data_IF_694027726345
#
_entry.id   IF_694027726345
#
_cell.length_a   1.000
_cell.length_b   1.000
_cell.length_c   1.000
_cell.angle_alpha   90.00
_cell.angle_beta   90.00
_cell.angle_gamma   90.00
#
_symmetry.space_group_name_H-M   'P 1'
#
loop_
_entity.id
_entity.type
_entity.pdbx_description
1 polymer ?
#
# COMPACT_ATOMS: atom_id res chain seq x y z
N UNK A 1 -19.61 6.65 -13.23
CA UNK A 1 -18.49 5.66 -12.83
C UNK A 1 -18.89 4.21 -12.54
N UNK A 2 -19.53 3.40 -12.53
CA UNK A 2 -20.36 2.54 -11.62
C UNK A 2 -19.59 0.97 -12.13
N UNK A 3 -18.54 1.13 -12.98
CA UNK A 3 -18.00 -0.44 -13.47
C UNK A 3 -16.59 -0.58 -13.11
N UNK A 4 -15.99 0.73 -13.33
CA UNK A 4 -14.17 0.70 -12.78
C UNK A 4 -13.96 0.07 -11.72
N UNK A 5 -13.04 -1.17 -11.87
CA UNK A 5 -12.83 -1.62 -11.01
C UNK A 5 -11.46 -1.69 -10.66
N UNK A 6 -10.64 -1.06 -11.61
CA UNK A 6 -9.10 -1.56 -11.83
C UNK A 6 -8.72 -0.35 -12.38
N UNK A 7 -7.45 -0.02 -11.50
CA UNK A 7 -6.53 1.37 -12.06
C UNK A 7 -4.78 1.30 -12.08
N UNK A 8 -4.38 1.39 -13.07
CA UNK A 8 -3.08 1.33 -13.22
C UNK A 8 -2.38 2.29 -13.63
N UNK A 9 -1.20 2.92 -13.16
CA UNK A 9 -0.56 4.12 -13.29
C UNK A 9 0.59 3.73 -13.60
N UNK A 10 1.41 3.78 -14.36
CA UNK A 10 2.71 3.99 -14.26
C UNK A 10 3.49 5.13 -15.08
N UNK A 11 4.97 5.54 -13.99
CA UNK A 11 5.72 6.40 -14.06
C UNK A 11 4.87 7.85 -14.33
N UNK A 12 3.68 7.94 -13.47
CA UNK A 12 3.01 9.18 -13.41
C UNK A 12 3.40 9.96 -12.37
N UNK A 13 4.36 11.50 -12.63
CA UNK A 13 3.99 12.49 -11.56
C UNK A 13 2.92 12.88 -10.43
N UNK A 14 1.91 12.86 -10.92
CA UNK A 14 0.47 12.90 -10.72
C UNK A 14 -0.71 12.21 -10.93
N UNK A 15 -0.19 10.77 -10.70
CA UNK A 15 -1.43 9.62 -10.98
C UNK A 15 -3.09 9.88 -11.09
N UNK A 16 -3.40 10.70 -9.68
CA UNK A 16 -4.95 10.47 -9.52
C UNK A 16 -4.98 12.27 -8.65
N UNK A 17 -5.81 12.80 -9.15
CA UNK A 17 -6.47 13.90 -8.09
C UNK A 17 -7.47 12.67 -7.10
N UNK A 18 -7.10 12.59 -5.93
CA UNK A 18 -8.07 11.31 -5.33
C UNK A 18 -9.27 12.01 -4.40
N UNK A 19 -9.52 13.23 -4.89
CA UNK A 19 -10.69 14.03 -4.47
C UNK A 19 -11.86 13.28 -5.72
N UNK A 20 -11.69 12.86 -6.59
CA UNK A 20 -12.45 12.29 -7.32
C UNK A 20 -12.88 10.67 -7.24
N UNK A 21 -11.89 10.25 -6.11
CA UNK A 21 -11.93 8.94 -6.14
C UNK A 21 -12.60 8.59 -4.60
N UNK A 22 -12.66 9.48 -3.68
CA UNK A 22 -13.28 9.95 -2.45
C UNK A 22 -14.93 8.50 -2.38
N UNK A 23 -15.38 9.01 -3.70
CA UNK A 23 -16.68 8.59 -3.89
C UNK A 23 -16.78 7.27 -4.19
N UNK A 24 -15.29 6.34 -5.24
CA UNK A 24 -15.39 5.51 -5.80
C UNK A 24 -15.59 3.76 -5.45
N UNK A 25 -16.47 3.61 -4.21
CA UNK A 25 -16.78 2.48 -3.76
C UNK A 25 -16.65 0.74 -4.88
N UNK A 26 -16.58 0.89 -5.86
CA UNK A 26 -16.29 0.22 -6.98
C UNK A 26 -14.87 -0.69 -6.98
N UNK A 27 -13.87 0.72 -6.78
CA UNK A 27 -12.05 -0.25 -6.82
C UNK A 27 -11.84 -1.15 -6.17
N UNK A 28 -11.00 -2.00 -6.58
CA UNK A 28 -10.92 -3.27 -6.30
C UNK A 28 -9.68 -3.18 -6.35
N UNK A 29 -8.76 -2.56 -7.31
CA UNK A 29 -7.33 -2.92 -7.70
C UNK A 29 -6.63 -1.58 -7.80
N UNK A 30 -5.61 -0.99 -7.20
CA UNK A 30 -5.11 0.13 -7.17
C UNK A 30 -3.54 -0.18 -7.46
N UNK A 31 -3.07 0.29 -8.54
CA UNK A 31 -1.29 -0.26 -8.92
C UNK A 31 -0.99 1.65 -9.15
N UNK A 32 0.09 1.79 -8.54
CA UNK A 32 0.90 2.88 -8.67
C UNK A 32 2.07 2.59 -9.23
N UNK A 33 2.46 2.44 -9.95
CA UNK A 33 3.95 2.11 -10.34
C UNK A 33 5.02 3.19 -10.58
N UNK A 34 6.34 3.40 -10.51
CA UNK A 34 7.00 4.28 -10.27
C UNK A 34 6.11 5.76 -10.44
N UNK A 35 5.26 6.00 -9.49
CA UNK A 35 4.77 7.32 -9.14
C UNK A 35 5.22 8.16 -8.17
N UNK A 36 5.76 9.43 -8.49
CA UNK A 36 6.31 10.57 -7.24
C UNK A 36 5.30 10.53 -6.20
N UNK A 37 4.16 10.00 -6.10
CA UNK A 37 3.12 10.55 -5.27
C UNK A 37 3.08 11.99 -4.28
N UNK A 38 3.85 12.56 -4.82
CA UNK A 38 3.92 14.08 -4.44
C UNK A 38 2.61 14.80 -3.76
N UNK A 39 1.47 14.22 -3.02
CA UNK A 39 0.77 14.85 -2.67
C UNK A 39 -0.06 13.94 -2.02
N UNK A 40 -1.26 14.42 -0.96
CA UNK A 40 -1.63 14.08 0.28
C UNK A 40 -2.25 12.08 -0.33
N UNK A 41 -2.36 11.25 0.23
CA UNK A 41 -2.44 10.03 -0.03
C UNK A 41 -3.46 9.63 0.96
N UNK A 42 -4.16 10.48 1.99
CA UNK A 42 -5.17 10.15 3.09
C UNK A 42 -6.35 9.70 2.78
N UNK A 43 -6.46 9.90 1.57
CA UNK A 43 -8.42 9.23 0.94
C UNK A 43 -8.00 8.01 0.73
N UNK A 44 -6.89 7.48 0.53
CA UNK A 44 -7.38 6.07 0.13
C UNK A 44 -7.92 5.21 0.83
N UNK A 45 -8.09 5.24 2.39
CA UNK A 45 -8.73 4.51 3.15
C UNK A 45 -10.35 4.15 2.73
N UNK A 46 -10.95 5.34 2.00
CA UNK A 46 -11.99 5.47 1.62
C UNK A 46 -12.40 4.51 0.60
N UNK A 47 -11.23 3.42 -0.19
CA UNK A 47 -11.43 2.73 -1.06
C UNK A 47 -12.26 1.43 -0.30
N UNK A 48 -13.16 1.39 0.34
CA UNK A 48 -13.15 0.54 1.24
C UNK A 48 -13.72 -1.11 0.33
N UNK A 49 -13.70 -0.99 -0.41
CA UNK A 49 -13.70 -2.59 -1.78
C UNK A 49 -11.86 -2.90 -1.77
N UNK A 50 -11.27 -2.08 -2.06
CA UNK A 50 -9.60 -2.41 -2.36
C UNK A 50 -9.29 -3.82 -2.03
N UNK A 51 -8.97 -4.42 -3.03
CA UNK A 51 -8.32 -5.74 -2.17
C UNK A 51 -7.02 -5.89 -3.20
N UNK A 52 -6.56 -5.19 -4.08
CA UNK A 52 -4.96 -5.46 -4.29
C UNK A 52 -4.32 -3.11 -4.42
N UNK A 53 -3.11 -3.21 -3.58
CA UNK A 53 -2.77 -1.86 -3.62
C UNK A 53 -1.32 -2.35 -3.38
N UNK A 54 -0.72 -1.72 -5.06
CA UNK A 54 0.90 -1.44 -5.39
C UNK A 54 1.40 0.12 -5.53
N UNK A 55 2.29 0.28 -4.57
CA UNK A 55 3.04 1.41 -4.94
C UNK A 55 4.28 1.22 -5.52
N UNK A 56 4.91 -0.38 -5.98
CA UNK A 56 6.08 -0.46 -6.79
C UNK A 56 6.98 0.43 -7.58
N UNK A 57 8.18 0.68 -6.91
CA UNK A 57 9.34 1.63 -7.36
C UNK A 57 8.57 2.67 -7.01
N UNK A 58 7.85 3.51 -6.02
CA UNK A 58 6.98 4.57 -6.26
C UNK A 58 7.83 5.58 -4.97
N UNK A 59 7.89 6.49 -4.95
CA UNK A 59 8.30 7.17 -4.32
C UNK A 59 7.62 7.83 -2.40
N UNK A 60 6.93 6.49 -2.21
CA UNK A 60 6.02 7.06 -0.81
C UNK A 60 7.06 6.75 0.56
N UNK A 61 6.82 7.59 1.17
CA UNK A 61 7.57 7.98 2.66
C UNK A 61 7.38 7.30 4.05
N UNK A 62 5.86 7.41 3.56
CA UNK A 62 4.74 6.65 4.71
C UNK A 62 3.66 6.27 4.30
N UNK A 63 2.81 5.20 5.15
CA UNK A 63 1.34 4.42 4.62
C UNK A 63 0.21 5.42 5.14
N UNK A 64 -0.57 6.44 4.75
CA UNK A 64 -1.44 7.07 4.94
C UNK A 64 -2.01 6.17 6.91
N UNK A 65 -2.53 6.60 7.70
CA UNK A 65 -2.87 6.68 8.94
C UNK A 65 -4.19 5.43 8.68
N UNK A 66 -4.94 6.09 7.64
CA UNK A 66 -6.56 5.87 6.98
C UNK A 66 -6.30 4.29 6.25
N UNK A 67 -5.01 3.64 6.03
CA UNK A 67 -4.90 2.04 5.39
C UNK A 67 -5.73 1.25 6.11
N UNK A 68 -5.88 1.71 7.94
CA UNK A 68 -6.25 0.54 8.59
C UNK A 68 -7.78 0.25 8.14
N UNK A 69 -8.31 0.96 7.57
CA UNK A 69 -9.76 0.70 6.60
C UNK A 69 -9.88 -0.11 5.81
N UNK A 70 -8.80 -0.30 5.46
CA UNK A 70 -9.07 -1.10 4.09
C UNK A 70 -9.12 -2.75 4.53
N UNK A 71 -10.60 -3.14 4.78
CA UNK A 71 -10.50 -4.84 5.42
C UNK A 71 -10.62 -5.62 4.74
N UNK A 72 -10.41 -5.21 3.50
CA UNK A 72 -10.79 -6.54 2.30
C UNK A 72 -9.11 -6.00 1.39
N UNK A 73 -7.96 -5.58 1.98
CA UNK A 73 -6.90 -5.96 1.45
C UNK A 73 -6.36 -7.24 1.45
N UNK A 74 -6.13 -7.60 0.41
CA UNK A 74 -5.46 -8.86 0.27
C UNK A 74 -3.67 -8.86 -0.27
N UNK A 75 -3.69 -8.22 -1.52
CA UNK A 75 -2.39 -7.76 -1.48
C UNK A 75 -1.70 -6.34 -1.41
N UNK A 76 -0.49 -6.39 -1.24
CA UNK A 76 0.37 -4.95 -0.35
C UNK A 76 1.79 -4.84 -1.14
N UNK A 77 2.00 -4.40 -2.06
CA UNK A 77 3.02 -4.10 -2.88
C UNK A 77 4.00 -2.94 -2.45
N UNK A 78 5.14 -2.98 -1.86
CA UNK A 78 5.96 -1.62 -1.97
C UNK A 78 7.21 -2.47 -1.70
N UNK A 79 7.38 -3.07 -2.77
CA UNK A 79 8.55 -3.05 -3.69
C UNK A 79 9.39 -1.90 -4.16
N UNK A 80 11.07 -1.82 -3.70
CA UNK A 80 11.28 -0.43 -3.94
C UNK A 80 10.93 0.61 -3.38
N UNK A 81 9.92 0.51 -2.73
CA UNK A 81 9.58 1.91 -2.13
C UNK A 81 11.00 2.20 -0.97
N UNK A 82 12.36 2.68 -1.46
CA UNK A 82 13.51 3.16 -0.64
C UNK A 82 12.82 3.93 0.42
N UNK A 83 13.60 4.03 1.73
CA UNK A 83 12.86 4.91 2.50
C UNK A 83 11.43 5.19 3.41
N UNK A 84 10.38 4.20 3.03
CA UNK A 84 8.98 4.02 3.69
C UNK A 84 9.15 3.83 5.21
N UNK A 85 8.43 4.16 5.57
CA UNK A 85 8.03 4.27 7.33
C UNK A 85 6.62 3.41 7.42
N UNK A 86 6.95 2.51 8.05
CA UNK A 86 5.54 1.25 8.07
C UNK A 86 5.23 1.91 9.57
N UNK A 87 4.15 2.26 10.28
CA UNK A 87 4.22 2.55 11.51
C UNK A 87 3.68 0.97 12.52
N UNK A 88 3.73 0.99 13.65
CA UNK A 88 3.41 -0.06 14.75
C UNK A 88 1.73 -0.18 14.67
N UNK A 89 1.27 -1.11 14.03
CA UNK A 89 -0.39 -2.13 14.33
C UNK A 89 -0.74 -1.66 13.11
N UNK A 90 -0.29 -1.32 12.02
CA UNK A 90 -0.63 -1.13 10.16
C UNK A 90 -1.22 -2.54 10.12
N UNK A 91 -0.13 -3.52 10.03
CA UNK A 91 -0.70 -4.64 9.95
C UNK A 91 -1.89 -5.50 10.59
N UNK A 92 -1.78 -5.53 12.04
CA UNK A 92 -2.55 -5.61 12.70
C UNK A 92 -4.23 -5.64 11.94
N UNK A 93 -4.54 -3.80 11.66
CA UNK A 93 -5.79 -3.91 11.36
C UNK A 93 -6.17 -4.31 9.91
N UNK A 94 -5.14 -4.93 9.03
CA UNK A 94 -5.00 -5.44 7.30
C UNK A 94 -5.38 -6.51 7.80
N UNK A 95 -6.99 -6.94 8.08
CA UNK A 95 -6.93 -8.46 8.55
C UNK A 95 -6.96 -9.50 7.63
N UNK A 96 -7.05 -9.15 6.35
CA UNK A 96 -7.55 -9.71 4.67
C UNK A 96 -5.87 -9.81 4.12
N UNK A 97 -5.09 -9.30 5.00
CA UNK A 97 -3.51 -8.94 3.92
C UNK A 97 -3.40 -10.78 4.14
N UNK A 98 -3.02 -11.07 2.60
CA UNK A 98 -2.53 -12.75 2.49
C UNK A 98 -1.53 -12.51 1.25
N UNK A 99 -0.79 -11.43 1.07
CA UNK A 99 0.31 -11.27 -0.16
C UNK A 99 1.24 -9.65 0.79
N UNK A 100 2.24 -9.70 0.78
CA UNK A 100 2.96 -8.71 0.81
C UNK A 100 4.10 -8.64 0.41
N UNK A 101 4.45 -8.01 -0.42
CA UNK A 101 5.88 -7.44 -1.05
C UNK A 101 6.89 -6.14 -0.71
N UNK A 102 7.89 -6.93 -0.10
CA UNK A 102 8.70 -5.18 0.35
C UNK A 102 9.93 -5.81 0.22
N UNK A 103 10.61 -5.86 -0.85
CA UNK A 103 11.92 -5.91 -1.72
C UNK A 103 12.70 -4.78 -1.57
N UNK A 104 13.75 -4.56 -1.05
CA UNK A 104 14.09 -3.16 -1.03
C UNK A 104 15.26 -3.22 -2.53
N UNK A 105 14.71 -2.73 -3.43
CA UNK A 105 15.13 -2.58 -4.39
C UNK A 105 15.25 -1.12 -4.89
N UNK A 106 16.15 -0.25 -4.31
CA UNK A 106 16.23 0.98 -5.13
C UNK A 106 17.28 0.74 -5.20
N UNK A 107 18.06 1.83 -6.67
CA UNK A 107 19.29 2.04 -7.10
C UNK A 107 20.47 2.93 -6.14
N UNK A 108 19.28 3.27 -4.54
CA UNK A 108 20.32 4.83 -4.14
C UNK A 108 20.80 3.89 -2.25
N UNK A 109 20.11 2.95 -1.80
CA UNK A 109 20.73 1.82 -0.77
C UNK A 109 19.59 2.20 0.53
N UNK A 110 18.43 2.72 0.11
CA UNK A 110 17.53 2.81 1.08
C UNK A 110 16.89 1.77 1.45
N UNK A 111 16.97 1.35 2.68
CA UNK A 111 16.18 0.70 2.85
C UNK A 111 14.42 0.59 3.55
N UNK A 112 13.19 0.05 3.37
CA UNK A 112 12.42 -0.10 3.75
C UNK A 112 12.36 -0.39 5.18
N UNK A 113 11.77 0.77 6.32
CA UNK A 113 12.53 1.15 7.67
C UNK A 113 11.45 0.40 8.39
N UNK A 114 11.17 -0.90 8.64
CA UNK A 114 10.39 -1.30 9.79
C UNK A 114 11.00 -1.00 10.83
N UNK A 115 10.21 -0.34 11.73
CA UNK A 115 10.75 -0.20 13.16
C UNK A 115 10.06 -0.35 14.24
N UNK A 116 10.88 -0.66 15.28
CA UNK A 116 10.01 -1.49 16.12
C UNK A 116 9.21 -2.56 16.41
N UNK A 117 8.35 -2.62 17.30
CA UNK A 117 7.61 -4.08 17.04
C UNK A 117 6.70 -4.47 15.60
N UNK A 118 7.04 -3.54 14.24
CA UNK A 118 6.61 -3.73 12.96
C UNK A 118 7.75 -4.38 12.12
N UNK A 119 9.08 -5.42 13.20
CA UNK A 119 9.33 -6.12 12.53
C UNK A 119 8.65 -7.33 13.07
N UNK A 120 8.47 -7.82 14.36
CA UNK A 120 7.27 -8.65 14.86
C UNK A 120 6.58 -8.90 14.42
N UNK A 121 5.62 -8.05 14.00
CA UNK A 121 4.42 -7.73 13.07
C UNK A 121 4.22 -8.35 11.77
N UNK A 122 5.19 -8.09 11.22
CA UNK A 122 5.64 -8.44 9.48
C UNK A 122 6.14 -10.20 9.77
N UNK A 123 7.00 -10.65 10.59
CA UNK A 123 6.99 -12.10 11.45
C UNK A 123 6.06 -12.79 11.90
N UNK A 124 5.37 -12.30 12.70
CA UNK A 124 4.22 -13.21 12.57
C UNK A 124 3.33 -13.62 11.83
N UNK A 125 3.17 -12.14 10.84
CA UNK A 125 2.64 -12.06 9.80
C UNK A 125 2.62 -13.30 8.68
N UNK A 126 4.33 -13.67 8.11
CA UNK A 126 4.96 -14.19 7.83
C UNK A 126 4.56 -15.88 8.15
N UNK A 127 4.76 -16.17 9.13
CA UNK A 127 4.84 -17.02 9.97
C UNK A 127 2.98 -17.86 9.65
N UNK A 128 1.75 -16.77 10.42
CA UNK A 128 0.98 -17.17 9.83
C UNK A 128 0.28 -17.34 7.95
N UNK A 129 0.99 -16.47 7.33
CA UNK A 129 1.06 -16.68 5.45
C UNK A 129 1.72 -17.88 4.98
N UNK A 130 2.92 -18.48 5.72
CA UNK A 130 3.35 -19.74 5.29
C UNK A 130 2.88 -21.17 6.27
N UNK A 131 2.17 -20.69 7.07
CA UNK A 131 1.14 -22.07 7.92
C UNK A 131 2.09 -23.41 8.38
N UNK A 132 3.14 -22.10 9.39
CA UNK A 132 4.43 -22.48 10.19
C UNK A 132 4.40 -21.97 11.23
#
# INVERSE_FOLDING_TARGET
>A
MGKLQVISSDHMKYPLLFSSLECSTNIRVLRLHRCSLMFDFSSIGSLSNLEVLSFAKSGIRSLPSTIRNLKKLRVLDVTGCGGLRIDNGVFKNLVRLEELYACPFDYHGETINFKGDNCNEVVERWKNLSGI
#
